data_IF_882272343818
#
_entry.id   IF_882272343818
#
_cell.length_a   1.000
_cell.length_b   1.000
_cell.length_c   1.000
_cell.angle_alpha   90.00
_cell.angle_beta   90.00
_cell.angle_gamma   90.00
#
_symmetry.space_group_name_H-M   'P 1'
#
loop_
_entity.id
_entity.type
_entity.pdbx_description
1 polymer ?
#
# COMPACT_ATOMS: atom_id res chain seq x y z
N UNK A 1 7.00 11.80 -18.22
CA UNK A 1 5.58 11.65 -17.99
C UNK A 1 5.84 12.47 -16.46
N UNK A 2 5.06 13.75 -16.12
CA UNK A 2 5.16 13.81 -14.89
C UNK A 2 4.88 13.01 -13.55
N UNK A 3 5.81 13.03 -12.58
CA UNK A 3 6.05 12.19 -11.29
C UNK A 3 4.41 12.72 -10.66
N UNK A 4 3.97 11.81 -9.86
CA UNK A 4 3.27 11.55 -9.00
C UNK A 4 3.28 10.54 -7.87
N UNK A 5 2.64 11.25 -6.76
CA UNK A 5 2.65 10.58 -5.30
C UNK A 5 1.09 10.69 -4.57
N UNK A 6 1.13 9.20 -4.24
CA UNK A 6 -0.57 9.08 -4.03
C UNK A 6 -0.53 9.75 -1.85
N UNK A 7 -1.65 9.65 -1.47
CA UNK A 7 -1.65 10.13 -0.17
C UNK A 7 -2.55 9.23 0.31
N UNK A 8 -2.31 8.58 1.36
CA UNK A 8 -3.38 7.27 2.31
C UNK A 8 -4.48 8.15 2.07
N UNK A 9 -6.09 7.48 1.66
CA UNK A 9 -6.80 8.01 2.29
C UNK A 9 -7.59 7.75 3.89
N UNK A 10 -6.54 6.88 4.49
CA UNK A 10 -7.12 6.90 5.88
C UNK A 10 -5.85 7.29 6.61
N UNK A 11 -5.44 7.61 7.86
CA UNK A 11 -4.85 7.81 8.78
C UNK A 11 -4.20 6.64 8.98
N UNK A 12 -2.68 6.33 9.24
CA UNK A 12 -2.29 4.96 9.67
C UNK A 12 -2.57 4.73 11.04
N UNK A 13 -2.83 4.99 12.47
CA UNK A 13 -3.40 4.68 13.31
C UNK A 13 -5.27 3.65 13.10
N UNK A 14 -5.25 4.27 11.83
CA UNK A 14 -6.52 3.17 11.85
C UNK A 14 -6.63 1.78 11.61
N UNK A 15 -5.44 1.63 10.98
CA UNK A 15 -5.43 0.14 10.84
C UNK A 15 -4.67 -0.59 12.11
N UNK A 16 -4.17 -0.06 12.89
CA UNK A 16 -3.85 -0.84 14.06
C UNK A 16 -5.40 -0.28 15.06
N UNK A 17 -6.46 0.12 14.95
CA UNK A 17 -7.26 0.35 15.64
C UNK A 17 -8.61 -0.81 15.03
N UNK A 18 -8.54 -0.84 14.00
CA UNK A 18 -9.24 -2.21 13.40
C UNK A 18 -8.47 -3.65 13.66
N UNK A 19 -7.06 -3.36 13.37
CA UNK A 19 -6.47 -4.79 13.18
C UNK A 19 -6.52 -5.31 14.68
N UNK A 20 -6.26 -4.21 15.43
CA UNK A 20 -5.86 -5.20 17.02
C UNK A 20 -7.05 -5.46 17.70
N UNK A 21 -7.85 -5.02 17.86
CA UNK A 21 -9.25 -5.35 18.42
C UNK A 21 -9.68 -6.90 17.81
N UNK A 22 -9.28 -7.18 16.72
CA UNK A 22 -10.07 -8.50 15.32
C UNK A 22 -8.77 -9.50 16.02
N UNK A 23 -7.48 -8.83 15.78
CA UNK A 23 -6.42 -9.70 16.20
C UNK A 23 -6.50 -10.93 18.00
N UNK A 24 -7.11 -9.50 18.71
CA UNK A 24 -7.07 -10.11 19.95
C UNK A 24 -8.21 -11.10 20.16
N UNK A 25 -9.63 -10.31 19.60
CA UNK A 25 -10.82 -11.31 19.37
C UNK A 25 -10.30 -12.67 18.88
N UNK A 26 -9.86 -12.68 17.59
CA UNK A 26 -8.97 -13.87 17.26
C UNK A 26 -8.02 -14.84 18.25
N UNK A 27 -7.18 -14.73 18.84
CA UNK A 27 -6.37 -15.30 19.65
C UNK A 27 -7.08 -15.51 21.12
N UNK A 28 -8.47 -14.77 21.79
CA UNK A 28 -9.63 -15.53 22.61
C UNK A 28 -10.29 -16.96 21.97
N UNK A 29 -10.96 -16.51 20.69
CA UNK A 29 -11.48 -17.65 20.14
C UNK A 29 -9.93 -18.66 19.95
N UNK A 30 -8.71 -18.96 19.65
CA UNK A 30 -8.11 -19.75 19.94
C UNK A 30 -8.19 -20.61 21.23
N UNK A 31 -8.16 -19.96 21.98
CA UNK A 31 -7.41 -20.33 23.75
C UNK A 31 -9.02 -20.87 24.40
N UNK A 32 -10.13 -20.30 23.70
CA UNK A 32 -11.29 -20.60 24.32
C UNK A 32 -12.15 -22.05 23.35
N UNK A 33 -12.19 -21.76 21.70
CA UNK A 33 -12.72 -22.85 21.02
C UNK A 33 -11.83 -23.90 20.43
N UNK A 34 -10.84 -23.56 20.55
CA UNK A 34 -9.19 -24.31 19.82
C UNK A 34 -9.21 -23.69 17.95
N UNK A 35 -8.17 -24.06 18.03
CA UNK A 35 -7.35 -23.26 16.24
C UNK A 35 -8.32 -23.46 15.57
N UNK A 36 -9.08 -25.15 15.66
CA UNK A 36 -9.65 -26.06 14.26
C UNK A 36 -11.31 -25.50 14.18
N UNK A 37 -11.75 -24.58 15.20
CA UNK A 37 -13.16 -24.18 15.32
C UNK A 37 -13.35 -23.39 14.10
N UNK A 38 -14.47 -23.26 13.62
CA UNK A 38 -14.97 -22.65 12.33
C UNK A 38 -15.09 -21.00 12.83
N UNK A 39 -15.41 -20.75 14.23
CA UNK A 39 -15.21 -19.72 14.37
C UNK A 39 -13.72 -18.70 14.56
N UNK A 40 -12.92 -19.61 14.80
CA UNK A 40 -11.64 -19.06 14.92
C UNK A 40 -11.10 -18.85 13.35
N UNK A 41 -11.00 -20.07 12.58
CA UNK A 41 -10.96 -19.68 11.23
C UNK A 41 -11.63 -18.26 10.59
N UNK A 42 -13.08 -18.08 11.18
CA UNK A 42 -13.54 -17.49 10.44
C UNK A 42 -12.75 -15.97 10.79
N UNK A 43 -12.89 -15.49 11.96
CA UNK A 43 -12.50 -14.61 12.42
C UNK A 43 -11.02 -14.12 12.12
N UNK A 44 -10.25 -15.21 11.77
CA UNK A 44 -8.29 -15.12 11.83
C UNK A 44 -8.86 -14.79 9.58
N UNK A 45 -9.53 -15.23 9.15
CA UNK A 45 -9.71 -14.91 7.56
C UNK A 45 -9.82 -13.53 7.42
N UNK A 46 -10.58 -12.81 8.44
CA UNK A 46 -11.49 -11.05 8.59
C UNK A 46 -10.35 -10.66 8.59
N UNK A 47 -9.51 -11.09 9.28
CA UNK A 47 -8.10 -10.05 10.06
C UNK A 47 -7.38 -10.31 9.32
N UNK A 48 -7.11 -10.95 8.36
CA UNK A 48 -5.82 -11.68 7.16
C UNK A 48 -6.51 -10.84 5.75
N UNK A 49 -7.61 -10.68 5.96
CA UNK A 49 -8.30 -10.00 4.34
C UNK A 49 -8.37 -8.48 4.75
N UNK A 50 -8.28 -7.92 6.14
CA UNK A 50 -8.61 -6.50 6.33
C UNK A 50 -6.82 -6.05 6.25
N UNK A 51 -6.23 -6.64 6.81
CA UNK A 51 -4.47 -6.50 6.59
C UNK A 51 -4.03 -6.42 4.84
N UNK A 52 -4.63 -7.18 4.64
CA UNK A 52 -4.15 -7.57 3.20
C UNK A 52 -4.89 -6.45 2.28
N UNK A 53 -6.13 -5.96 2.64
CA UNK A 53 -6.40 -4.45 2.18
C UNK A 53 -5.99 -3.55 2.03
N UNK A 54 -6.00 -3.25 3.70
CA UNK A 54 -5.23 -2.00 4.18
C UNK A 54 -3.45 -2.01 3.27
N UNK A 55 -3.20 -3.23 3.39
CA UNK A 55 -1.47 -3.03 2.62
C UNK A 55 -1.58 -2.74 1.47
N UNK A 56 -2.67 -3.06 0.19
CA UNK A 56 -2.68 -3.23 -0.86
C UNK A 56 -3.08 -1.90 -1.24
N UNK A 57 -3.69 -1.00 -0.45
CA UNK A 57 -4.66 0.16 -1.05
C UNK A 57 -3.13 1.23 -0.35
N UNK A 58 -2.28 1.16 0.71
CA UNK A 58 -1.12 1.67 1.14
C UNK A 58 -0.36 2.37 0.01
N UNK A 59 0.00 3.36 0.05
CA UNK A 59 0.64 4.15 -1.54
C UNK A 59 2.03 3.79 -1.13
N UNK A 60 2.32 3.58 0.13
CA UNK A 60 4.19 3.21 0.34
C UNK A 60 4.43 1.51 -0.26
N UNK A 61 3.37 0.67 -0.35
CA UNK A 61 3.19 -0.33 -0.17
C UNK A 61 3.63 -0.21 -2.27
N UNK A 62 4.75 -0.04 -2.83
CA UNK A 62 5.13 -0.29 -4.10
C UNK A 62 6.32 -1.21 -4.61
N UNK A 63 5.96 -1.01 -6.30
CA UNK A 63 6.09 -1.80 -6.84
C UNK A 63 7.54 -1.41 -7.48
N UNK A 64 8.42 -1.76 -7.22
CA UNK A 64 9.74 -0.96 -7.80
C UNK A 64 10.39 -2.25 -9.22
N UNK A 65 10.61 -1.24 -10.49
CA UNK A 65 11.40 -1.59 -11.46
C UNK A 65 11.88 -1.04 -11.92
N UNK A 66 12.77 -1.09 -12.97
CA UNK A 66 13.74 -0.26 -13.92
C UNK A 66 13.15 0.29 -14.80
N UNK A 67 13.43 1.27 -15.39
CA UNK A 67 12.79 1.99 -16.79
C UNK A 67 14.11 2.76 -17.39
N UNK A 68 14.41 2.88 -18.36
CA UNK A 68 15.85 3.46 -19.60
C UNK A 68 14.56 4.40 -20.04
N UNK A 69 15.41 5.90 -19.44
CA UNK A 69 14.50 7.19 -20.25
C UNK A 69 15.31 7.03 -21.80
N UNK A 70 14.32 8.18 -22.52
CA UNK A 70 14.50 8.39 -24.06
C UNK A 70 16.38 8.73 -23.78
N UNK A 71 17.09 8.83 -22.99
CA UNK A 71 18.67 9.58 -22.76
C UNK A 71 19.31 8.41 -22.57
N UNK A 72 19.02 7.25 -22.82
CA UNK A 72 19.52 5.91 -22.00
C UNK A 72 20.16 5.97 -20.44
N UNK A 73 19.61 7.08 -19.80
CA UNK A 73 19.45 6.78 -18.18
C UNK A 73 18.68 5.74 -17.80
N UNK A 74 19.74 4.63 -16.85
CA UNK A 74 18.29 3.85 -16.15
C UNK A 74 17.99 4.32 -14.54
N UNK A 75 16.89 4.25 -14.87
CA UNK A 75 15.85 4.90 -13.49
C UNK A 75 15.55 3.78 -12.54
N UNK A 76 15.53 3.69 -11.15
CA UNK A 76 14.56 2.92 -11.05
C UNK A 76 13.07 3.84 -10.30
N UNK A 77 12.11 2.91 -10.47
CA UNK A 77 10.60 3.38 -10.56
C UNK A 77 9.94 2.58 -9.34
N UNK A 78 9.62 4.07 -8.83
CA UNK A 78 8.16 3.31 -7.60
C UNK A 78 6.83 3.44 -8.60
N UNK A 79 6.07 2.77 -8.13
CA UNK A 79 4.49 2.61 -8.18
C UNK A 79 3.83 1.85 -7.51
N UNK A 80 2.52 2.87 -6.81
CA UNK A 80 2.16 2.02 -6.18
C UNK A 80 1.19 0.89 -6.93
N UNK A 81 0.86 -0.03 -5.99
CA UNK A 81 -1.04 -1.10 -6.63
C UNK A 81 -1.95 -0.34 -7.17
N UNK A 82 -2.15 0.41 -5.58
CA UNK A 82 -3.39 1.10 -6.06
C UNK A 82 -3.59 2.92 -5.75
N UNK A 83 -3.78 3.41 -6.42
CA UNK A 83 -3.91 4.61 -6.04
C UNK A 83 -5.27 5.52 -5.85
N UNK A 84 -5.50 6.23 -5.44
CA UNK A 84 -6.99 6.89 -5.52
C UNK A 84 -6.45 8.67 -6.25
N UNK A 85 -7.58 8.60 -7.64
CA UNK A 85 -7.13 10.01 -8.05
C UNK A 85 -7.04 11.34 -7.32
N UNK A 86 -8.40 11.22 -7.00
CA UNK A 86 -8.53 12.58 -5.33
C UNK A 86 -7.03 12.41 -4.89
N UNK A 87 -6.41 11.60 -4.83
CA UNK A 87 -5.30 11.53 -3.58
C UNK A 87 -3.98 11.73 -4.36
N UNK A 88 -4.05 11.77 -5.89
CA UNK A 88 -2.92 11.88 -6.40
C UNK A 88 -2.54 13.28 -6.28
N UNK A 89 -1.11 13.82 -6.19
CA UNK A 89 -0.30 14.93 -6.21
C UNK A 89 0.38 14.41 -7.10
N UNK A 90 0.82 16.03 -8.13
CA UNK A 90 2.27 16.45 -9.00
C UNK A 90 3.34 16.46 -7.92
N UNK A 91 4.14 15.83 -8.44
CA UNK A 91 5.63 15.53 -7.62
C UNK A 91 6.76 16.29 -8.79
N UNK A 92 7.73 16.92 -8.41
CA UNK A 92 8.50 17.88 -9.54
C UNK A 92 8.07 19.32 -9.71
N UNK A 93 9.18 20.00 -10.03
CA UNK A 93 8.71 21.37 -10.69
C UNK A 93 8.83 21.17 -12.46
N UNK A 94 9.86 20.57 -12.56
CA UNK A 94 10.21 20.64 -14.33
C UNK A 94 9.75 19.16 -14.60
N UNK A 95 8.43 18.51 -14.55
CA UNK A 95 7.88 17.63 -15.50
C UNK A 95 8.43 16.35 -15.72
N UNK A 96 9.20 15.97 -14.72
CA UNK A 96 8.93 13.93 -14.74
C UNK A 96 10.16 13.43 -14.83
N UNK A 97 11.37 14.17 -14.90
CA UNK A 97 12.73 13.54 -15.41
C UNK A 97 13.50 13.64 -13.66
N UNK A 98 13.38 14.23 -12.70
CA UNK A 98 14.05 14.77 -11.24
C UNK A 98 13.61 13.43 -10.56
N UNK A 99 15.10 12.58 -10.99
CA UNK A 99 15.06 11.77 -9.74
C UNK A 99 14.88 11.96 -8.39
N UNK A 100 14.32 11.61 -7.31
CA UNK A 100 14.45 12.43 -5.87
C UNK A 100 15.71 11.87 -5.56
N UNK A 101 16.39 13.05 -4.39
CA UNK A 101 17.35 12.47 -3.63
C UNK A 101 17.31 10.92 -3.12
N UNK A 102 16.55 10.22 -2.63
CA UNK A 102 15.98 8.53 -2.15
C UNK A 102 16.40 7.63 -3.65
N UNK A 103 16.74 8.33 -4.78
CA UNK A 103 17.12 7.04 -6.31
C UNK A 103 15.75 6.55 -7.04
N UNK A 104 14.98 7.37 -6.22
CA UNK A 104 13.50 6.79 -7.27
C UNK A 104 12.81 8.14 -8.02
N UNK A 105 12.25 7.31 -8.81
CA UNK A 105 11.40 8.24 -10.07
C UNK A 105 9.89 7.55 -9.03
N UNK A 106 9.13 8.78 -9.04
CA UNK A 106 7.48 8.18 -8.59
C UNK A 106 6.77 8.12 -9.78
N UNK A 107 6.06 7.44 -10.06
CA UNK A 107 5.07 7.00 -11.34
C UNK A 107 3.72 6.74 -10.72
N UNK A 108 2.41 6.73 -11.77
CA UNK A 108 1.30 6.62 -10.95
C UNK A 108 1.11 5.18 -10.79
N UNK A 109 0.09 5.29 -10.17
CA UNK A 109 -0.27 3.59 -9.50
C UNK A 109 -0.99 3.23 -10.76
N UNK A 110 -0.19 1.25 -10.67
CA UNK A 110 -0.63 0.43 -11.23
C UNK A 110 -2.68 0.77 -11.87
N UNK A 111 -3.59 0.39 -11.18
CA UNK A 111 -4.56 0.56 -10.97
C UNK A 111 -4.77 1.84 -10.19
N UNK A 112 -5.80 2.98 -11.16
CA UNK A 112 -6.14 3.83 -10.41
C UNK A 112 -7.53 4.01 -10.64
N UNK A 113 -8.70 4.30 -9.31
CA UNK A 113 -9.37 4.43 -8.91
C UNK A 113 -9.93 5.75 -8.54
#
# INVERSE_FOLDING_TARGET
MPQTVYRRPWPQWLVLAISLPLTIAWVILIFVRGVTSRASAVVGLIDILMLLIFTLFDPETTITSHQTLPDGTAVRVRRPIFGFKRYESPLGLTGGYEVRIDGFRYEPAYVRI
#
